data_IF_796166218768
#
_entry.id   IF_796166218768
#
_cell.length_a   1.000
_cell.length_b   1.000
_cell.length_c   1.000
_cell.angle_alpha   90.00
_cell.angle_beta   90.00
_cell.angle_gamma   90.00
#
_symmetry.space_group_name_H-M   'P 1'
#
loop_
_entity.id
_entity.type
_entity.pdbx_description
1 polymer ?
#
# COMPACT_ATOMS: atom_id res chain seq x y z
N UNK A 1 -6.24 25.77 3.72
CA UNK A 1 -5.33 26.09 2.06
C UNK A 1 -7.17 25.83 1.66
N UNK A 2 -7.30 26.57 0.94
CA UNK A 2 -8.41 26.56 -0.24
C UNK A 2 -8.35 26.24 -0.87
N UNK A 3 -9.82 25.02 -1.31
CA UNK A 3 -9.84 24.00 -2.43
C UNK A 3 -9.24 24.64 -3.65
N UNK A 4 -9.39 25.68 -3.91
CA UNK A 4 -8.95 26.43 -4.85
C UNK A 4 -7.31 26.25 -5.51
N UNK A 5 -6.51 26.06 -4.26
CA UNK A 5 -4.81 26.61 -4.92
C UNK A 5 -4.89 24.88 -4.99
N UNK A 6 -5.39 24.10 -5.42
CA UNK A 6 -4.88 22.56 -6.24
C UNK A 6 -5.37 22.57 -7.16
N UNK A 7 -5.58 22.96 -8.06
CA UNK A 7 -5.74 23.25 -9.35
C UNK A 7 -5.05 24.07 -10.50
N UNK A 8 -4.10 22.89 -11.73
CA UNK A 8 -3.56 23.68 -12.15
C UNK A 8 -3.78 23.22 -13.97
N UNK A 9 -3.48 24.50 -14.72
CA UNK A 9 -3.85 24.50 -16.28
C UNK A 9 -2.41 24.12 -16.83
N UNK A 10 -1.12 24.39 -16.21
CA UNK A 10 -0.34 24.59 -16.81
C UNK A 10 1.45 23.94 -16.02
N UNK A 11 2.15 23.54 -16.39
CA UNK A 11 3.48 23.20 -16.05
C UNK A 11 3.87 23.81 -14.84
N UNK A 12 4.20 25.14 -15.10
CA UNK A 12 4.61 26.07 -14.39
C UNK A 12 3.70 26.68 -12.94
N UNK A 13 2.25 26.57 -13.13
CA UNK A 13 1.53 26.51 -11.71
C UNK A 13 1.97 25.50 -11.20
N UNK A 14 2.02 23.69 -11.39
CA UNK A 14 2.53 22.54 -10.97
C UNK A 14 3.54 22.78 -9.94
N UNK A 15 4.76 23.47 -11.10
CA UNK A 15 6.50 23.89 -10.18
C UNK A 15 5.97 24.39 -9.10
N UNK A 16 5.45 25.72 -9.20
CA UNK A 16 4.95 26.44 -8.03
C UNK A 16 4.45 26.15 -7.06
N UNK A 17 3.19 25.09 -7.17
CA UNK A 17 2.41 24.22 -5.97
C UNK A 17 3.95 23.28 -5.15
N UNK A 18 4.09 22.36 -6.30
CA UNK A 18 5.88 21.43 -5.73
C UNK A 18 6.38 22.74 -4.98
N UNK A 19 7.20 23.69 -4.86
CA UNK A 19 8.08 24.21 -4.60
C UNK A 19 7.55 25.45 -3.23
N UNK A 20 6.42 25.97 -3.21
CA UNK A 20 5.60 26.67 -2.20
C UNK A 20 5.15 25.46 -0.97
N UNK A 21 4.47 24.34 -1.24
CA UNK A 21 4.27 23.83 -0.43
C UNK A 21 5.43 22.66 0.31
N UNK A 22 6.87 22.70 -0.79
CA UNK A 22 7.58 21.39 0.20
C UNK A 22 7.66 20.68 -0.17
N UNK A 23 7.03 19.87 -1.10
CA UNK A 23 6.61 18.51 -1.49
C UNK A 23 7.78 17.80 -1.98
N UNK A 24 8.94 18.13 -1.84
CA UNK A 24 10.22 17.59 -2.26
C UNK A 24 10.39 16.20 -2.06
N UNK A 25 10.31 15.89 -0.66
CA UNK A 25 10.17 14.67 0.11
C UNK A 25 8.90 13.85 0.03
N UNK A 26 7.94 14.21 -1.41
CA UNK A 26 6.72 12.97 -1.08
C UNK A 26 6.48 12.40 -2.02
N UNK A 27 5.35 11.30 -2.20
CA UNK A 27 5.14 10.32 -3.08
C UNK A 27 3.95 10.56 -3.64
N UNK A 28 4.17 10.15 -5.08
CA UNK A 28 3.35 10.91 -6.04
C UNK A 28 3.02 10.08 -6.99
N UNK A 29 1.35 9.95 -6.95
CA UNK A 29 0.61 8.99 -8.78
C UNK A 29 -0.15 10.11 -9.27
N UNK A 30 0.33 9.61 -10.80
CA UNK A 30 -0.74 10.59 -11.42
C UNK A 30 -1.75 9.99 -12.21
N UNK A 31 -2.86 9.96 -12.56
CA UNK A 31 -4.14 9.85 -12.92
C UNK A 31 -4.87 10.14 -13.61
N UNK A 32 -5.31 9.80 -14.82
CA UNK A 32 -6.03 10.31 -16.37
C UNK A 32 -7.04 11.22 -15.93
N UNK A 33 -8.07 10.30 -14.70
CA UNK A 33 -9.71 10.74 -14.69
C UNK A 33 -9.21 10.49 -13.25
N UNK A 34 -10.68 10.23 -12.67
CA UNK A 34 -10.99 9.93 -11.38
C UNK A 34 -11.35 8.81 -11.26
N UNK A 35 -10.56 7.90 -10.55
CA UNK A 35 -11.37 6.41 -9.97
C UNK A 35 -11.73 6.66 -9.16
N UNK A 36 -12.42 5.20 -8.43
CA UNK A 36 -13.33 5.18 -7.10
C UNK A 36 -12.37 4.93 -5.89
N UNK A 37 -11.08 4.50 -6.07
CA UNK A 37 -9.98 4.78 -4.95
C UNK A 37 -8.75 4.01 -5.47
N UNK A 38 -7.71 4.38 -4.95
CA UNK A 38 -6.67 4.51 -5.07
C UNK A 38 -5.93 2.86 -5.10
N UNK A 39 -6.02 1.87 -5.72
CA UNK A 39 -5.94 0.34 -5.28
C UNK A 39 -4.91 -0.38 -6.87
N UNK A 40 -4.43 -1.43 -6.21
CA UNK A 40 -3.64 -2.27 -6.52
C UNK A 40 -4.71 -2.90 -7.77
N UNK A 41 -3.87 -3.16 -8.76
CA UNK A 41 -4.34 -4.36 -10.14
C UNK A 41 -5.08 -5.35 -9.77
N UNK A 42 -4.46 -6.07 -8.44
CA UNK A 42 -5.06 -7.35 -8.14
C UNK A 42 -6.12 -6.95 -7.42
N UNK A 43 -6.08 -5.56 -6.48
CA UNK A 43 -7.80 -5.74 -5.68
C UNK A 43 -8.68 -4.83 -6.75
N UNK A 44 -8.22 -4.20 -7.67
CA UNK A 44 -9.35 -3.43 -8.32
C UNK A 44 -10.35 -4.47 -9.11
N UNK A 45 -9.31 -5.41 -9.64
CA UNK A 45 -9.87 -6.81 -10.31
C UNK A 45 -10.02 -8.04 -9.96
N UNK A 46 -10.60 -7.81 -8.55
CA UNK A 46 -10.86 -9.29 -7.83
C UNK A 46 -12.36 -8.65 -7.76
N UNK A 47 -13.46 -9.62 -8.04
CA UNK A 47 -14.61 -9.61 -8.27
C UNK A 47 -14.77 -11.21 -7.49
N UNK A 48 -15.28 -11.24 -6.22
CA UNK A 48 -15.50 -12.51 -5.49
C UNK A 48 -16.76 -13.33 -5.96
N UNK A 49 -16.21 -14.57 -6.51
CA UNK A 49 -16.67 -15.49 -7.31
C UNK A 49 -17.31 -16.25 -6.57
N UNK A 50 -18.42 -16.34 -5.95
CA UNK A 50 -18.80 -17.66 -5.22
C UNK A 50 -17.63 -18.00 -4.30
N UNK A 51 -17.66 -19.81 -3.40
CA UNK A 51 -17.29 -20.39 -2.67
C UNK A 51 -16.02 -20.77 -2.66
N UNK A 52 -15.43 -20.43 -3.43
CA UNK A 52 -14.05 -21.48 -3.97
C UNK A 52 -12.69 -20.86 -3.75
N UNK A 53 -12.66 -19.17 -3.84
CA UNK A 53 -11.20 -18.83 -3.63
C UNK A 53 -11.53 -17.58 -2.77
N UNK A 54 -10.09 -17.03 -1.72
CA UNK A 54 -10.74 -16.49 -1.12
C UNK A 54 -9.41 -15.45 -2.24
N UNK A 55 -8.94 -13.87 -1.90
CA UNK A 55 -8.00 -13.01 -2.23
C UNK A 55 -6.53 -13.76 -2.46
N UNK A 56 -6.59 -14.00 -0.90
CA UNK A 56 -4.90 -14.74 -0.56
C UNK A 56 -4.54 -15.79 -1.42
N UNK A 57 -5.52 -16.98 -1.83
CA UNK A 57 -5.37 -17.86 -2.98
C UNK A 57 -5.21 -17.87 -3.83
N UNK A 58 -6.05 -16.40 -4.86
CA UNK A 58 -5.73 -15.93 -5.90
C UNK A 58 -3.97 -15.59 -6.10
N UNK A 59 -3.93 -14.55 -4.90
CA UNK A 59 -2.63 -14.27 -5.05
C UNK A 59 -1.68 -14.77 -4.88
N UNK A 60 -1.69 -15.84 -4.13
CA UNK A 60 -0.33 -17.19 -3.73
C UNK A 60 -0.82 -17.69 -5.20
N UNK A 61 -1.58 -18.01 -5.86
CA UNK A 61 -1.48 -18.99 -6.85
C UNK A 61 -1.10 -18.28 -8.23
N UNK A 62 -1.23 -17.23 -8.31
CA UNK A 62 -0.46 -15.93 -8.98
C UNK A 62 0.65 -15.73 -9.64
N UNK A 63 1.12 -15.68 -8.21
CA UNK A 63 2.68 -15.80 -8.25
C UNK A 63 3.28 -16.95 -7.88
N UNK A 64 3.06 -18.18 -7.44
CA UNK A 64 3.67 -19.47 -7.52
C UNK A 64 3.04 -19.79 -9.15
N UNK A 65 2.63 -19.91 -9.50
CA UNK A 65 2.61 -20.22 -11.04
C UNK A 65 3.04 -19.49 -12.09
N UNK A 66 3.50 -17.96 -11.81
CA UNK A 66 4.41 -17.31 -13.01
C UNK A 66 5.35 -17.42 -12.27
N UNK A 67 6.25 -17.94 -11.22
CA UNK A 67 7.30 -18.59 -10.70
C UNK A 67 7.47 -20.03 -11.07
N UNK A 68 6.88 -20.83 -11.22
CA UNK A 68 7.29 -21.67 -12.08
C UNK A 68 7.53 -22.08 -13.22
N UNK A 69 7.04 -21.11 -14.35
CA UNK A 69 6.93 -21.09 -15.83
C UNK A 69 8.34 -20.01 -15.46
N UNK A 70 8.91 -18.87 -15.03
CA UNK A 70 9.99 -17.95 -15.33
C UNK A 70 10.89 -18.03 -14.04
N UNK A 71 10.97 -18.58 -13.31
CA UNK A 71 11.94 -19.40 -11.86
C UNK A 71 13.48 -19.72 -12.25
N UNK A 72 13.49 -20.24 -13.08
CA UNK A 72 14.79 -21.05 -14.06
C UNK A 72 15.69 -19.94 -14.11
N UNK A 73 15.49 -18.76 -14.77
CA UNK A 73 15.97 -17.99 -15.10
C UNK A 73 16.03 -16.72 -14.51
N UNK A 74 15.87 -16.68 -13.14
CA UNK A 74 15.62 -15.41 -12.89
C UNK A 74 16.61 -15.68 -11.85
N UNK A 75 17.63 -14.14 -11.47
CA UNK A 75 18.91 -14.41 -10.66
C UNK A 75 18.44 -14.11 -9.21
N UNK A 76 19.62 -13.63 -8.48
CA UNK A 76 18.99 -13.99 -7.27
C UNK A 76 18.80 -12.75 -6.80
N UNK A 77 18.49 -11.40 -7.43
CA UNK A 77 18.15 -10.39 -7.07
C UNK A 77 16.54 -10.23 -7.47
N UNK A 78 17.22 -10.61 -8.66
CA UNK A 78 15.15 -10.76 -9.03
C UNK A 78 14.44 -12.18 -8.51
N UNK A 79 15.13 -12.91 -7.49
CA UNK A 79 14.12 -14.17 -7.36
C UNK A 79 13.99 -13.05 -5.55
N UNK A 80 14.91 -11.87 -4.92
CA UNK A 80 14.61 -11.83 -3.89
C UNK A 80 13.00 -10.35 -3.79
N UNK A 81 13.48 -10.11 -5.28
CA UNK A 81 12.14 -8.80 -5.24
C UNK A 81 11.39 -9.12 -6.70
N UNK A 82 11.12 -10.74 -5.96
CA UNK A 82 10.11 -11.48 -7.93
C UNK A 82 8.87 -10.36 -7.67
N UNK A 83 8.25 -9.99 -6.50
CA UNK A 83 6.71 -9.61 -6.48
C UNK A 83 7.41 -8.07 -7.39
N UNK A 84 8.04 -7.05 -6.97
CA UNK A 84 8.26 -6.13 -8.19
C UNK A 84 8.85 -6.46 -9.53
N UNK A 85 9.38 -7.80 -9.57
CA UNK A 85 9.50 -8.81 -10.74
C UNK A 85 8.20 -8.57 -11.70
N UNK A 86 7.59 -9.17 -10.88
CA UNK A 86 6.30 -9.57 -11.68
C UNK A 86 5.25 -8.61 -11.86
N UNK A 87 5.09 -7.17 -10.86
CA UNK A 87 4.30 -6.07 -11.26
C UNK A 87 5.00 -5.33 -12.58
N UNK A 88 6.53 -5.48 -12.79
CA UNK A 88 6.85 -5.17 -13.81
C UNK A 88 6.36 -5.50 -15.37
N UNK A 89 6.53 -7.17 -15.42
CA UNK A 89 6.18 -7.61 -16.19
C UNK A 89 4.64 -8.05 -16.83
N UNK A 90 3.57 -7.38 -16.30
CA UNK A 90 2.40 -7.33 -15.91
C UNK A 90 1.36 -8.05 -15.37
N UNK A 91 2.24 -9.12 -14.29
CA UNK A 91 0.89 -9.89 -12.98
C UNK A 91 0.57 -8.99 -12.54
N UNK A 92 -0.82 -9.48 -11.90
CA UNK A 92 -1.38 -8.24 -11.20
C UNK A 92 -0.76 -9.06 -9.90
N UNK A 93 -0.60 -7.96 -9.06
CA UNK A 93 -0.23 -7.49 -7.65
C UNK A 93 -0.79 -6.94 -7.29
N UNK A 94 -0.54 -6.97 -5.70
CA UNK A 94 -1.12 -5.77 -4.47
C UNK A 94 0.19 -4.41 -4.97
N UNK A 95 0.92 -4.34 -5.21
CA UNK A 95 1.56 -3.14 -5.90
C UNK A 95 1.10 -2.08 -6.38
N UNK A 96 1.39 -1.01 -5.84
CA UNK A 96 0.66 0.43 -6.57
C UNK A 96 1.41 1.21 -6.89
N UNK A 97 1.60 1.77 -8.15
CA UNK A 97 2.78 2.16 -8.59
C UNK A 97 2.58 3.71 -8.00
N UNK A 98 3.73 4.31 -7.60
CA UNK A 98 4.00 5.41 -6.53
C UNK A 98 5.22 6.42 -7.60
N UNK A 99 5.81 7.45 -7.48
CA UNK A 99 7.03 8.08 -7.87
C UNK A 99 7.37 9.06 -6.75
N UNK A 100 8.73 8.99 -6.94
CA UNK A 100 9.45 10.39 -6.36
C UNK A 100 9.37 11.87 -7.53
N UNK A 101 9.30 11.46 -8.07
CA UNK A 101 9.47 12.44 -9.50
C UNK A 101 8.14 13.03 -9.64
N UNK A 102 7.58 14.39 -8.96
CA UNK A 102 6.81 15.18 -9.51
C UNK A 102 6.15 14.64 -10.80
N UNK A 103 6.91 15.21 -11.56
CA UNK A 103 6.95 15.53 -13.44
C UNK A 103 6.16 14.32 -13.92
N UNK A 104 6.76 13.33 -13.43
CA UNK A 104 6.35 11.63 -13.79
C UNK A 104 5.18 11.78 -13.71
N UNK A 105 4.54 11.86 -12.30
CA UNK A 105 2.89 11.71 -11.75
C UNK A 105 2.57 12.66 -12.70
N UNK A 106 2.45 14.07 -12.75
CA UNK A 106 1.70 14.94 -13.90
C UNK A 106 1.97 14.27 -15.17
N UNK A 107 2.45 14.04 -15.88
CA UNK A 107 2.88 12.78 -17.30
C UNK A 107 1.84 12.00 -17.24
N UNK A 108 1.48 11.24 -16.31
CA UNK A 108 0.30 9.89 -16.12
C UNK A 108 -0.90 10.76 -15.56
N UNK A 109 -0.85 11.71 -15.03
CA UNK A 109 -1.93 12.43 -14.80
C UNK A 109 -2.43 13.08 -16.39
N UNK A 110 -1.89 13.20 -16.98
CA UNK A 110 -2.42 14.02 -18.72
C UNK A 110 -2.43 12.49 -19.88
N UNK A 111 -1.71 11.49 -19.69
CA UNK A 111 -1.57 10.38 -21.07
C UNK A 111 -2.78 9.86 -20.90
N UNK A 112 -3.19 10.36 -21.76
CA UNK A 112 -4.79 9.91 -22.65
C UNK A 112 -4.59 9.43 -23.75
N UNK A 113 -5.55 8.72 -24.37
CA UNK A 113 -5.83 8.35 -25.49
C UNK A 113 -7.07 8.93 -26.25
N UNK A 114 -7.52 9.59 -25.66
CA UNK A 114 -8.59 10.46 -25.75
C UNK A 114 -8.87 11.47 -24.89
N UNK A 115 -8.76 13.26 -25.17
CA UNK A 115 -9.06 14.51 -24.32
C UNK A 115 -10.65 14.87 -24.27
N UNK A 116 -11.16 13.83 -23.81
CA UNK A 116 -12.77 13.72 -23.90
C UNK A 116 -13.23 13.96 -22.35
N UNK A 117 -12.35 13.90 -21.75
CA UNK A 117 -12.56 14.11 -19.91
C UNK A 117 -12.20 15.08 -19.05
N UNK A 118 -12.73 15.94 -18.36
CA UNK A 118 -12.25 17.09 -18.08
C UNK A 118 -10.81 17.29 -17.45
N UNK A 119 -10.56 16.36 -16.83
CA UNK A 119 -9.13 16.50 -16.07
C UNK A 119 -8.55 15.32 -15.32
N UNK A 120 -7.09 15.42 -14.83
CA UNK A 120 -6.73 14.25 -14.32
C UNK A 120 -6.41 14.69 -12.86
N UNK A 121 -5.97 14.00 -12.28
CA UNK A 121 -5.22 14.12 -11.05
C UNK A 121 -3.49 13.56 -10.59
N UNK A 122 -3.29 14.42 -9.78
CA UNK A 122 -2.10 13.81 -9.24
C UNK A 122 -2.56 13.89 -7.69
N UNK A 123 -2.52 12.65 -7.13
CA UNK A 123 -1.96 12.23 -5.74
C UNK A 123 -0.74 12.32 -5.00
N UNK A 124 -0.51 13.06 -4.04
CA UNK A 124 0.42 13.15 -2.91
C UNK A 124 0.11 12.56 -1.43
N UNK A 125 1.10 11.65 -1.20
CA UNK A 125 1.46 11.04 -0.20
C UNK A 125 2.43 11.92 0.87
N UNK A 126 2.02 12.08 2.09
CA UNK A 126 2.97 12.26 2.94
C UNK A 126 4.03 11.41 3.10
N UNK A 127 5.50 11.61 3.70
CA UNK A 127 6.49 10.80 3.79
C UNK A 127 6.18 10.22 5.25
N UNK A 128 5.80 11.26 5.81
CA UNK A 128 5.27 11.02 7.69
C UNK A 128 4.50 10.17 7.67
N UNK A 129 3.33 9.79 6.57
CA UNK A 129 2.67 8.39 6.86
C UNK A 129 3.23 7.22 6.17
N UNK A 130 4.29 6.97 5.79
CA UNK A 130 5.31 6.07 5.23
C UNK A 130 6.12 5.80 6.25
N UNK A 131 6.63 4.31 5.62
CA UNK A 131 7.19 3.40 6.05
C UNK A 131 8.61 2.67 5.34
N UNK A 132 9.37 2.81 4.67
CA UNK A 132 10.70 2.36 3.74
C UNK A 132 10.28 0.65 4.49
N UNK A 133 9.43 -0.55 3.14
CA UNK A 133 9.35 -1.76 4.26
C UNK A 133 10.06 -2.67 3.12
N UNK A 134 11.06 -2.13 2.30
CA UNK A 134 12.18 -2.70 1.25
C UNK A 134 13.02 -3.79 2.11
N UNK A 135 13.56 -3.96 2.81
CA UNK A 135 14.24 -4.78 3.76
C UNK A 135 13.21 -5.99 3.98
N UNK A 136 12.24 -5.65 4.45
CA UNK A 136 11.13 -6.55 5.37
C UNK A 136 10.33 -7.22 4.20
N UNK A 137 9.96 -6.59 3.26
CA UNK A 137 9.51 -7.52 2.09
C UNK A 137 10.37 -8.03 1.00
N UNK A 138 11.71 -7.97 1.02
CA UNK A 138 12.75 -8.43 0.17
C UNK A 138 12.95 -9.81 1.29
N UNK A 139 13.03 -10.10 2.61
CA UNK A 139 13.57 -10.83 3.37
C UNK A 139 12.13 -11.91 3.21
N UNK A 140 10.67 -11.04 3.68
CA UNK A 140 9.92 -12.12 3.84
C UNK A 140 8.55 -12.48 3.04
N UNK A 141 8.67 -11.73 2.01
CA UNK A 141 7.61 -11.72 0.84
C UNK A 141 8.16 -12.91 -0.14
N UNK A 142 9.04 -13.91 0.01
CA UNK A 142 9.95 -15.17 -0.26
C UNK A 142 9.74 -16.10 0.21
N UNK A 143 9.78 -16.17 1.52
CA UNK A 143 10.05 -17.03 2.48
C UNK A 143 9.22 -18.28 2.53
N UNK A 144 9.31 -19.71 1.72
CA UNK A 144 8.76 -20.66 1.68
C UNK A 144 7.71 -20.55 1.23
N UNK A 145 7.67 -20.30 -0.33
CA UNK A 145 6.27 -20.63 -1.15
C UNK A 145 5.43 -19.71 -1.60
N UNK A 146 5.49 -18.28 -1.51
CA UNK A 146 4.49 -17.60 -1.86
C UNK A 146 3.58 -17.55 -1.78
N UNK A 147 2.83 -17.89 -0.70
CA UNK A 147 1.66 -18.66 -0.02
C UNK A 147 0.75 -17.44 0.76
N UNK A 148 1.41 -16.29 1.20
CA UNK A 148 1.07 -15.87 1.94
C UNK A 148 1.16 -14.72 1.61
N UNK A 149 0.29 -13.00 1.46
CA UNK A 149 0.56 -11.70 2.07
C UNK A 149 0.76 -11.87 3.27
N UNK A 150 2.02 -10.78 3.58
CA UNK A 150 2.41 -10.61 4.57
C UNK A 150 1.91 -10.74 6.06
N UNK A 151 0.69 -10.20 5.97
CA UNK A 151 0.02 -9.74 7.06
C UNK A 151 -1.06 -10.74 7.01
N UNK A 152 -1.39 -11.81 6.18
CA UNK A 152 -2.07 -13.68 6.70
C UNK A 152 -0.97 -14.37 7.51
N UNK A 153 0.67 -13.89 7.04
CA UNK A 153 1.65 -14.63 7.93
C UNK A 153 1.66 -14.24 9.31
N UNK A 154 1.61 -12.84 9.62
CA UNK A 154 0.98 -12.19 10.98
C UNK A 154 -0.11 -13.01 11.51
N UNK A 155 -1.25 -12.63 10.81
CA UNK A 155 -1.95 -13.79 11.29
C UNK A 155 -1.91 -15.17 12.11
N UNK A 156 -0.69 -15.90 11.71
CA UNK A 156 -0.16 -17.02 12.07
C UNK A 156 0.52 -16.90 13.32
N UNK A 157 1.12 -15.56 13.55
CA UNK A 157 2.05 -15.70 14.50
C UNK A 157 3.48 -16.14 14.23
N UNK A 158 4.48 -15.99 12.96
CA UNK A 158 5.29 -16.40 12.79
C UNK A 158 6.34 -15.01 13.36
N UNK A 159 7.06 -16.05 14.36
CA UNK A 159 7.91 -15.27 15.12
C UNK A 159 8.92 -14.60 14.89
N UNK A 160 9.35 -14.70 13.66
CA UNK A 160 10.56 -14.01 12.82
C UNK A 160 9.88 -12.57 11.75
N UNK A 161 8.62 -13.22 11.39
CA UNK A 161 7.81 -12.32 10.77
C UNK A 161 7.58 -10.92 11.29
N UNK A 162 6.89 -11.27 12.85
CA UNK A 162 6.93 -10.09 13.86
C UNK A 162 7.62 -9.67 14.20
N UNK A 163 8.60 -10.12 14.02
CA UNK A 163 9.63 -9.51 14.98
C UNK A 163 10.20 -8.29 13.77
N UNK A 164 10.20 -8.88 12.58
CA UNK A 164 10.43 -8.14 11.62
C UNK A 164 9.40 -6.60 11.34
N UNK A 165 8.13 -7.18 11.34
CA UNK A 165 6.85 -6.07 11.81
C UNK A 165 7.69 -5.33 12.70
N UNK A 166 7.75 -5.57 13.76
CA UNK A 166 7.75 -4.94 15.19
C UNK A 166 8.89 -4.06 14.27
N UNK A 167 10.38 -4.16 14.44
CA UNK A 167 11.03 -3.00 13.65
C UNK A 167 11.10 -2.34 12.56
N UNK A 168 9.96 -2.68 11.64
CA UNK A 168 9.46 -1.85 10.78
C UNK A 168 8.69 -0.64 11.42
N UNK A 169 7.81 -1.30 12.38
CA UNK A 169 6.96 -0.70 13.08
C UNK A 169 7.78 1.08 14.05
N UNK A 170 8.64 0.19 14.54
CA UNK A 170 9.84 0.97 15.25
C UNK A 170 10.82 2.17 14.41
N UNK A 171 11.02 2.11 12.86
CA UNK A 171 11.49 3.18 12.20
C UNK A 171 10.41 4.23 11.88
N UNK A 172 9.11 3.50 11.64
CA UNK A 172 7.86 4.41 11.85
C UNK A 172 7.80 5.93 12.09
N UNK A 173 7.99 5.05 13.90
CA UNK A 173 7.80 5.82 15.16
C UNK A 173 8.72 6.64 15.35
N UNK A 174 9.91 6.67 14.72
CA UNK A 174 11.01 7.51 14.80
C UNK A 174 11.10 8.70 13.65
N UNK A 175 10.20 8.60 12.80
CA UNK A 175 9.66 9.31 11.55
C UNK A 175 8.48 10.20 12.51
N UNK A 176 8.23 9.90 13.54
CA UNK A 176 7.03 10.84 13.95
C UNK A 176 7.03 11.29 14.81
N UNK A 177 8.60 12.36 14.52
CA UNK A 177 8.74 13.52 15.72
C UNK A 177 7.78 14.58 16.18
N UNK A 178 7.22 14.29 17.21
CA UNK A 178 5.93 14.81 17.52
C UNK A 178 4.83 14.25 17.75
N UNK A 179 4.25 12.77 17.49
CA UNK A 179 3.63 12.14 18.05
C UNK A 179 3.50 11.61 18.66
N UNK A 180 3.01 10.98 19.86
CA UNK A 180 3.20 10.32 20.73
C UNK A 180 2.51 8.77 20.29
N UNK A 181 3.12 7.49 20.39
CA UNK A 181 3.68 6.28 20.09
C UNK A 181 1.55 5.56 20.55
N UNK A 182 1.71 6.36 21.78
CA UNK A 182 -0.07 6.05 22.00
C UNK A 182 -1.35 6.44 21.52
N UNK A 183 -1.08 7.74 20.58
CA UNK A 183 -2.26 8.10 20.27
C UNK A 183 -2.66 7.27 19.21
N UNK A 184 -1.69 6.16 18.78
CA UNK A 184 -1.89 4.77 17.86
C UNK A 184 -2.20 3.40 18.31
N UNK A 185 -2.25 3.48 19.70
CA UNK A 185 -2.77 2.19 20.66
C UNK A 185 -3.75 2.67 21.11
N UNK A 186 -4.36 3.53 21.12
CA UNK A 186 -5.82 4.09 21.72
C UNK A 186 -6.32 4.23 20.40
N UNK A 187 -5.84 4.51 19.31
CA UNK A 187 -6.42 4.78 17.68
C UNK A 187 -7.18 3.41 17.57
N UNK A 188 -5.82 2.07 17.34
CA UNK A 188 -6.32 1.17 17.81
C UNK A 188 -6.93 -0.02 17.99
N UNK A 189 -7.41 0.25 19.87
CA UNK A 189 -8.13 -0.01 20.32
C UNK A 189 -9.45 0.36 20.62
N UNK A 190 -9.42 1.83 20.33
CA UNK A 190 -10.50 2.17 19.91
C UNK A 190 -11.58 1.43 18.50
N UNK A 191 -10.74 1.31 17.59
CA UNK A 191 -11.52 0.66 16.44
C UNK A 191 -11.72 -1.10 16.55
N UNK A 192 -10.75 -1.77 17.25
CA UNK A 192 -11.68 -2.72 17.49
C UNK A 192 -12.64 -2.96 18.60
N UNK A 193 -12.62 -1.71 19.02
CA UNK A 193 -14.09 -1.79 20.30
C UNK A 193 -15.07 -1.82 19.68
N UNK A 194 -14.66 -1.16 18.27
CA UNK A 194 -16.43 -0.43 17.69
C UNK A 194 -17.15 -1.77 16.48
N UNK A 195 -16.33 -3.00 16.75
CA UNK A 195 -16.57 -3.83 15.64
C UNK A 195 -17.94 -4.60 16.63
N UNK A 196 -18.89 -4.80 16.15
CA UNK A 196 -20.34 -5.05 16.70
C UNK A 196 -20.09 -6.79 17.26
N UNK A 197 -19.06 -7.24 16.73
CA UNK A 197 -18.90 -8.74 16.81
C UNK A 197 -18.26 -8.84 18.06
N UNK A 198 -18.17 -8.07 19.05
CA UNK A 198 -17.06 -8.38 20.60
C UNK A 198 -18.54 -8.20 21.23
N UNK A 199 -19.34 -8.09 20.82
CA UNK A 199 -20.97 -7.88 21.81
C UNK A 199 -21.54 -9.40 21.99
N UNK A 200 -21.37 -10.49 20.88
CA UNK A 200 -22.02 -12.13 20.80
C UNK A 200 -21.13 -13.06 21.73
N UNK A 201 -20.37 -13.56 21.67
CA UNK A 201 -20.42 -14.96 22.40
C UNK A 201 -18.58 -14.55 23.03
N UNK A 202 -18.66 -15.90 24.23
CA UNK A 202 -17.56 -16.66 24.68
C UNK A 202 -17.29 -15.98 26.06
N UNK A 203 -16.46 -16.96 26.92
CA UNK A 203 -15.72 -16.32 27.81
C UNK A 203 -14.50 -15.95 27.26
N UNK A 204 -13.48 -16.29 26.74
CA UNK A 204 -12.72 -15.72 25.76
C UNK A 204 -12.62 -14.37 25.10
N UNK A 205 -13.87 -13.98 24.83
CA UNK A 205 -13.99 -12.59 23.96
C UNK A 205 -14.34 -11.74 25.05
N UNK A 206 -14.68 -11.97 26.22
CA UNK A 206 -14.85 -11.14 27.68
C UNK A 206 -13.35 -11.00 28.10
N UNK A 207 -12.27 -11.95 28.53
CA UNK A 207 -11.09 -11.46 28.33
C UNK A 207 -10.23 -11.06 27.26
N UNK A 208 -10.42 -10.89 26.32
CA UNK A 208 -10.15 -9.91 25.40
C UNK A 208 -10.78 -8.19 25.37
N UNK A 209 -11.99 -8.59 25.54
CA UNK A 209 -12.57 -6.76 26.01
C UNK A 209 -12.43 -6.30 26.89
N UNK A 210 -11.85 -6.86 28.07
CA UNK A 210 -11.34 -6.43 29.51
C UNK A 210 -9.74 -6.07 28.92
N UNK A 211 -9.18 -6.66 28.26
CA UNK A 211 -7.80 -6.38 27.96
C UNK A 211 -7.84 -5.36 26.86
N UNK A 212 -8.33 -5.51 25.69
CA UNK A 212 -8.53 -3.80 25.33
C UNK A 212 -9.24 -2.77 26.22
N UNK A 213 -9.99 -2.54 27.03
CA UNK A 213 -10.50 -1.68 27.80
C UNK A 213 -9.94 -1.53 28.67
N UNK A 214 -8.88 -1.89 29.27
CA UNK A 214 -7.63 -1.63 29.61
C UNK A 214 -6.31 -0.98 28.61
N UNK A 215 -6.35 -1.11 27.68
CA UNK A 215 -5.48 -0.77 26.94
C UNK A 215 -5.98 0.46 26.41
N UNK A 216 -7.26 1.06 26.58
CA UNK A 216 -7.95 2.51 26.53
C UNK A 216 -7.47 3.36 27.76
N UNK A 217 -7.25 2.65 28.63
CA UNK A 217 -7.51 3.57 30.28
C UNK A 217 -5.90 3.68 30.51
N UNK A 218 -5.48 3.19 30.00
CA UNK A 218 -3.52 3.19 30.57
C UNK A 218 -2.69 2.30 29.80
N UNK A 219 -1.81 2.63 28.90
CA UNK A 219 -0.80 2.13 28.45
C UNK A 219 0.23 1.14 29.12
N UNK A 220 0.11 1.34 30.51
CA UNK A 220 0.98 0.70 31.80
C UNK A 220 0.12 -0.94 31.88
N UNK A 221 -1.41 -1.23 31.18
CA UNK A 221 -1.77 -2.63 31.69
C UNK A 221 -1.86 -3.93 30.42
N UNK A 222 -0.78 -3.07 29.76
CA UNK A 222 -1.03 -4.33 28.45
C UNK A 222 0.00 -5.38 29.17
N UNK A 223 0.42 -5.53 29.74
CA UNK A 223 1.59 -6.88 30.27
C UNK A 223 1.22 -8.21 29.83
N UNK A 224 0.01 -8.61 29.53
CA UNK A 224 -0.78 -9.94 29.18
C UNK A 224 -0.91 -10.20 28.57
N UNK A 225 -1.19 -8.86 27.41
CA UNK A 225 -1.70 -9.19 25.89
C UNK A 225 0.12 -9.24 25.04
N UNK A 226 1.02 -8.22 25.47
CA UNK A 226 1.92 -8.07 25.21
C UNK A 226 3.13 -10.06 25.64
N UNK A 227 2.92 -10.26 26.55
CA UNK A 227 3.60 -11.46 26.74
C UNK A 227 3.03 -12.69 26.02
N UNK A 228 1.76 -12.87 25.55
CA UNK A 228 1.17 -13.69 24.76
C UNK A 228 1.36 -13.79 23.56
N UNK A 229 1.61 -12.32 22.83
CA UNK A 229 2.11 -12.06 21.48
C UNK A 229 3.34 -11.92 20.87
N UNK A 230 4.42 -11.60 21.95
CA UNK A 230 5.66 -11.21 21.49
C UNK A 230 6.33 -12.11 23.22
N UNK A 231 6.07 -13.30 23.68
CA UNK A 231 7.03 -13.23 24.64
C UNK A 231 8.55 -12.96 24.72
N UNK A 232 9.27 -13.05 23.89
CA UNK A 232 10.89 -13.55 23.55
C UNK A 232 11.05 -11.45 23.87
N UNK A 233 10.39 -10.59 23.76
CA UNK A 233 10.64 -9.16 23.78
C UNK A 233 11.78 -8.79 24.60
N UNK A 234 12.72 -8.03 24.07
CA UNK A 234 12.99 -6.98 25.08
C UNK A 234 12.70 -5.32 25.14
N UNK A 235 12.43 -5.37 25.89
CA UNK A 235 11.20 -4.66 26.52
C UNK A 235 12.37 -3.25 26.04
N UNK A 236 13.58 -2.79 25.84
CA UNK A 236 14.61 -1.65 25.30
C UNK A 236 13.73 -0.94 24.12
N UNK A 237 13.01 -0.96 23.18
CA UNK A 237 12.43 -1.04 22.17
C UNK A 237 10.96 0.28 22.25
N UNK A 238 10.42 0.52 23.13
CA UNK A 238 9.92 2.08 23.51
C UNK A 238 8.23 0.79 23.90
N UNK A 239 7.38 1.18 25.07
CA UNK A 239 6.42 0.51 25.40
C UNK A 239 5.33 0.60 24.31
N UNK A 240 5.02 1.50 23.78
CA UNK A 240 3.44 1.74 22.80
C UNK A 240 3.81 1.23 21.70
N UNK A 241 5.03 0.75 20.74
CA UNK A 241 5.17 0.05 19.72
C UNK A 241 4.67 -1.38 19.79
N UNK A 242 5.44 -1.91 21.30
CA UNK A 242 4.97 -3.21 21.54
C UNK A 242 3.57 -3.68 21.58
N UNK A 243 3.10 -2.13 22.22
CA UNK A 243 1.65 -2.54 22.72
C UNK A 243 0.72 -2.38 21.43
N UNK A 244 1.41 -1.40 20.58
CA UNK A 244 0.73 -1.49 19.23
C UNK A 244 0.91 -2.79 17.98
N UNK A 245 2.28 -3.24 18.23
CA UNK A 245 2.01 -4.65 17.49
C UNK A 245 1.12 -5.77 18.20
N UNK A 246 1.32 -5.83 19.47
CA UNK A 246 0.31 -6.59 20.04
C UNK A 246 -1.08 -6.72 20.13
N UNK A 247 -1.36 -5.21 20.00
CA UNK A 247 -3.03 -4.90 19.30
C UNK A 247 -3.28 -5.37 18.23
N UNK A 248 -2.01 -5.04 17.38
CA UNK A 248 -2.42 -5.43 15.88
C UNK A 248 -2.46 -7.24 15.77
N UNK A 249 -1.53 -7.73 16.12
CA UNK A 249 -1.75 -8.84 15.93
C UNK A 249 -2.89 -9.59 16.87
N UNK A 250 -3.46 -9.11 18.16
CA UNK A 250 -4.75 -9.69 18.54
C UNK A 250 -5.89 -9.62 17.53
N UNK A 251 -5.89 -7.99 16.56
CA UNK A 251 -6.84 -7.57 15.59
C UNK A 251 -6.88 -9.11 14.71
N UNK A 252 -5.91 -9.37 14.15
CA UNK A 252 -5.59 -10.42 13.09
C UNK A 252 -5.85 -12.23 13.70
N UNK A 253 -5.53 -12.01 14.76
CA UNK A 253 -6.08 -13.53 15.64
C UNK A 253 -7.39 -13.78 15.86
N UNK A 254 -8.26 -11.94 15.89
CA UNK A 254 -9.51 -12.57 16.19
C UNK A 254 -10.61 -12.47 14.96
N UNK A 255 -9.83 -11.94 13.69
CA UNK A 255 -10.29 -12.20 12.30
C UNK A 255 -10.43 -13.14 11.87
N UNK A 256 -9.21 -14.34 12.08
CA UNK A 256 -8.83 -15.58 11.89
C UNK A 256 -9.97 -16.50 12.47
N UNK A 257 -10.15 -16.05 13.92
CA UNK A 257 -10.66 -17.05 14.94
C UNK A 257 -12.45 -16.80 14.93
N UNK A 258 -13.12 -15.75 14.29
CA UNK A 258 -14.05 -14.99 14.17
C UNK A 258 -15.34 -16.16 12.83
N UNK A 259 -15.77 -17.11 13.36
CA UNK A 259 -16.39 -18.21 12.46
C UNK A 259 -18.41 -17.29 11.97
N UNK A 260 -18.36 -16.27 12.80
CA UNK A 260 -19.71 -16.19 12.84
C UNK A 260 -20.15 -14.56 12.61
N UNK A 261 -20.92 -14.19 11.30
CA UNK A 261 -21.65 -12.97 11.44
C UNK A 261 -20.65 -11.70 11.21
N UNK A 262 -19.48 -11.18 10.41
CA UNK A 262 -18.70 -10.84 10.06
C UNK A 262 -19.41 -9.97 8.83
N UNK A 263 -19.27 -8.41 8.95
CA UNK A 263 -19.68 -7.39 8.26
C UNK A 263 -19.15 -8.09 6.61
N UNK A 264 -19.50 -7.71 5.70
CA UNK A 264 -18.62 -7.93 4.47
C UNK A 264 -17.74 -6.76 4.06
N UNK A 265 -17.74 -5.86 4.62
CA UNK A 265 -16.82 -4.64 4.79
C UNK A 265 -16.11 -4.04 5.87
N UNK A 266 -15.62 -4.80 6.61
CA UNK A 266 -14.75 -4.07 7.71
C UNK A 266 -13.48 -3.52 7.31
N UNK A 267 -13.14 -2.04 7.55
CA UNK A 267 -12.03 -1.57 7.71
C UNK A 267 -10.65 -2.25 8.21
N UNK A 268 -9.63 -1.82 6.81
CA UNK A 268 -8.39 -2.10 7.54
C UNK A 268 -8.11 -1.22 8.38
N UNK A 269 -7.22 -1.67 9.44
CA UNK A 269 -6.72 -0.70 10.61
C UNK A 269 -5.76 0.26 9.97
N UNK A 270 -5.89 1.73 10.88
CA UNK A 270 -4.59 2.59 10.54
C UNK A 270 -3.78 2.07 11.09
N UNK A 271 -2.85 2.33 9.90
CA UNK A 271 -1.10 1.64 9.28
C UNK A 271 -0.88 2.33 8.70
N UNK A 272 0.91 2.78 9.06
CA UNK A 272 1.42 3.41 7.89
C UNK A 272 1.27 3.22 6.51
N UNK A 273 1.36 3.72 5.42
CA UNK A 273 1.87 3.13 3.87
C UNK A 273 2.86 2.24 4.14
N UNK A 274 3.37 1.21 3.33
CA UNK A 274 4.82 0.50 3.78
C UNK A 274 5.37 0.78 2.04
N UNK A 275 6.33 1.41 2.14
CA UNK A 275 6.90 2.04 0.59
C UNK A 275 7.35 1.07 0.18
N UNK A 276 7.55 -0.03 -0.81
CA UNK A 276 8.57 -0.70 -1.32
C UNK A 276 9.45 -0.11 -2.51
N UNK A 277 10.65 -0.04 -2.05
CA UNK A 277 11.84 0.59 -2.97
C UNK A 277 13.05 -0.47 -3.80
N UNK A 278 12.16 -1.18 -4.71
CA UNK A 278 13.12 -2.05 -5.23
C UNK A 278 14.54 -1.80 -5.58
N UNK A 279 15.40 -2.83 -5.44
CA UNK A 279 17.02 -2.22 -5.98
C UNK A 279 16.93 -2.36 -7.86
N UNK A 280 15.82 -3.62 -8.40
CA UNK A 280 15.71 -3.61 -9.55
C UNK A 280 15.57 -2.85 -10.45
N UNK A 281 16.37 -2.82 -11.34
CA UNK A 281 17.27 -1.33 -12.43
C UNK A 281 16.05 -1.34 -13.70
N UNK A 282 14.44 -1.62 -14.16
CA UNK A 282 14.57 -1.36 -15.06
C UNK A 282 14.44 -0.06 -16.20
N UNK A 283 14.53 -0.11 -16.91
CA UNK A 283 14.24 0.96 -17.79
C UNK A 283 13.14 2.01 -16.84
N UNK A 284 12.18 1.48 -17.05
CA UNK A 284 10.96 2.31 -16.41
C UNK A 284 11.11 1.98 -14.97
N UNK A 285 11.63 1.88 -14.22
CA UNK A 285 11.33 2.13 -13.06
C UNK A 285 12.39 2.93 -12.71
N UNK A 286 13.29 2.76 -13.44
CA UNK A 286 14.31 4.02 -13.26
C UNK A 286 14.16 5.65 -13.86
N UNK A 287 13.25 5.62 -15.15
CA UNK A 287 12.96 6.62 -15.48
C UNK A 287 12.13 7.48 -14.71
N UNK A 288 11.26 6.80 -14.45
CA UNK A 288 9.86 6.95 -13.95
C UNK A 288 10.29 7.19 -11.94
N UNK A 289 11.10 7.35 -11.34
CA UNK A 289 12.02 7.27 -10.28
C UNK A 289 10.64 6.73 -9.50
N UNK A 290 10.64 5.07 -10.23
CA UNK A 290 9.78 4.13 -9.63
C UNK A 290 9.95 3.74 -7.81
N UNK A 291 8.34 3.92 -7.17
CA UNK A 291 8.38 3.03 -6.28
C UNK A 291 7.24 2.32 -5.70
N UNK A 292 7.30 1.41 -5.07
CA UNK A 292 6.10 0.67 -5.04
C UNK A 292 5.01 1.34 -3.88
N UNK A 293 4.20 1.30 -3.48
CA UNK A 293 3.14 1.37 -2.07
C UNK A 293 2.72 -0.55 -2.08
N UNK A 294 2.93 -1.29 -1.25
CA UNK A 294 2.55 -2.20 -0.95
C UNK A 294 1.09 -2.09 0.05
N UNK A 295 0.03 -2.62 -0.71
CA UNK A 295 -1.00 -2.44 -0.15
C UNK A 295 -1.16 -3.74 0.30
N UNK A 296 -1.52 -3.74 1.79
CA UNK A 296 -2.04 -4.54 2.71
C UNK A 296 -3.42 -5.14 2.26
N UNK A 297 -3.98 -6.62 2.61
CA UNK A 297 -5.14 -6.91 2.77
C UNK A 297 -5.03 -7.88 3.21
N UNK A 298 -6.38 -8.37 3.88
CA UNK A 298 -6.65 -9.65 4.47
C UNK A 298 -8.02 -10.05 4.14
N UNK A 299 -7.76 -11.29 3.81
CA UNK A 299 -9.28 -12.41 3.93
C UNK A 299 -9.74 -12.81 5.31
N UNK A 300 -11.13 -13.07 5.63
CA UNK A 300 -11.62 -13.45 6.44
C UNK A 300 -12.79 -13.91 6.04
N UNK A 301 -13.23 -15.18 6.97
CA UNK A 301 -14.71 -16.06 6.82
C UNK A 301 -15.66 -14.93 7.36
N UNK A 302 -16.59 -15.11 6.78
CA UNK A 302 -17.37 -14.23 7.13
C UNK A 302 -18.98 -15.07 7.76
N UNK A 303 -18.83 -17.07 7.11
CA UNK A 303 -19.73 -17.46 7.67
C UNK A 303 -19.45 -19.08 6.94
N UNK A 304 -19.96 -20.09 7.64
CA UNK A 304 -19.34 -21.55 6.92
C UNK A 304 -20.18 -21.44 5.32
N UNK A 305 -20.89 -21.24 4.78
CA UNK A 305 -21.60 -20.76 3.79
C UNK A 305 -21.77 -19.77 2.66
N UNK A 306 -20.80 -18.46 3.28
CA UNK A 306 -20.89 -17.21 2.47
C UNK A 306 -19.27 -16.94 2.26
N UNK A 307 -19.44 -16.19 0.33
CA UNK A 307 -17.91 -15.72 0.09
C UNK A 307 -17.37 -14.81 1.39
N UNK A 308 -15.64 -15.12 1.78
CA UNK A 308 -15.37 -14.83 2.72
C UNK A 308 -15.18 -13.05 2.28
N UNK A 309 -14.81 -12.13 3.57
CA UNK A 309 -14.74 -11.11 3.62
C UNK A 309 -13.85 -10.43 2.80
N UNK A 310 -13.32 -9.39 2.65
CA UNK A 310 -11.92 -8.46 2.28
C UNK A 310 -11.59 -7.40 3.12
N UNK A 311 -10.71 -7.35 3.83
CA UNK A 311 -9.85 -6.19 4.54
C UNK A 311 -9.09 -5.74 4.00
N UNK A 312 -8.98 -4.46 3.17
CA UNK A 312 -8.06 -3.39 2.39
C UNK A 312 -7.32 -2.14 2.58
N UNK A 313 -6.39 -2.26 3.05
CA UNK A 313 -5.61 -0.90 3.81
C UNK A 313 -5.97 -0.25 2.34
N UNK A 314 -6.91 1.20 3.11
CA UNK A 314 -7.12 2.57 2.32
C UNK A 314 -6.10 3.05 1.82
N UNK A 315 -6.08 3.72 0.64
CA UNK A 315 -4.73 4.43 0.06
C UNK A 315 -5.66 6.07 0.44
N UNK A 316 -5.73 6.63 0.83
CA UNK A 316 -5.96 8.63 1.45
C UNK A 316 -5.08 9.26 1.05
N UNK A 317 -4.74 9.96 0.34
CA UNK A 317 -3.88 11.14 -0.38
C UNK A 317 -4.03 11.95 0.74
N UNK A 318 -2.59 12.17 1.32
CA UNK A 318 -2.44 13.54 1.80
C UNK A 318 -3.45 14.82 1.20
N UNK A 319 -2.75 14.75 -0.30
CA UNK A 319 -3.19 16.19 -1.15
C UNK A 319 -3.65 15.27 -2.26
N UNK A 320 -4.29 16.03 -2.91
CA UNK A 320 -5.15 15.69 -4.56
C UNK A 320 -4.81 17.38 -5.50
N UNK A 321 -4.38 17.17 -6.72
CA UNK A 321 -3.71 18.18 -7.47
C UNK A 321 -4.56 17.99 -8.66
N UNK A 322 -5.65 18.72 -8.98
CA UNK A 322 -6.55 18.55 -10.29
C UNK A 322 -6.12 18.97 -11.45
N UNK A 323 -5.70 18.50 -12.22
CA UNK A 323 -5.26 18.59 -13.37
C UNK A 323 -5.49 18.93 -15.03
N UNK A 324 -6.09 20.30 -15.10
CA UNK A 324 -6.52 20.78 -16.54
C UNK A 324 -5.64 21.10 -17.61
N UNK A 325 -6.51 21.40 -18.91
CA UNK A 325 -5.22 21.39 -19.94
C UNK A 325 -4.40 20.12 -20.39
N UNK A 326 -4.62 18.66 -19.98
CA UNK A 326 -4.10 17.87 -20.30
C UNK A 326 -3.12 18.12 -21.63
N UNK A 327 -3.90 18.17 -22.66
CA UNK A 327 -2.85 18.39 -24.13
C UNK A 327 -1.74 19.35 -23.98
N UNK A 328 -1.99 20.40 -23.68
CA UNK A 328 -1.14 21.99 -23.42
C UNK A 328 0.20 21.58 -22.50
N UNK A 329 0.02 20.74 -21.04
CA UNK A 329 0.48 20.63 -19.94
C UNK A 329 1.45 19.29 -21.11
N UNK A 330 1.13 17.98 -21.57
CA UNK A 330 1.83 17.23 -21.91
C UNK A 330 3.02 17.73 -23.20
N UNK A 331 2.67 18.85 -24.11
CA UNK A 331 3.13 19.58 -25.03
C UNK A 331 4.77 20.38 -23.97
N UNK A 332 4.21 20.84 -22.85
CA UNK A 332 5.24 21.37 -21.77
C UNK A 332 6.38 20.48 -21.34
N UNK A 333 5.65 19.21 -21.01
CA UNK A 333 6.33 18.12 -20.36
C UNK A 333 7.55 17.74 -21.67
N UNK A 334 6.93 17.58 -22.93
CA UNK A 334 7.40 17.13 -23.93
C UNK A 334 8.81 18.23 -24.08
N UNK A 335 8.71 19.25 -23.99
CA UNK A 335 9.54 20.60 -24.21
C UNK A 335 10.58 20.35 -23.22
N UNK A 336 10.46 19.59 -21.55
CA UNK A 336 11.79 19.44 -20.88
C UNK A 336 11.84 18.25 -20.78
N UNK A 337 12.16 17.13 -21.78
CA UNK A 337 12.65 15.94 -21.97
C UNK A 337 11.16 14.92 -21.05
N UNK A 338 10.37 15.24 -21.11
CA UNK A 338 9.28 14.45 -20.00
C UNK A 338 8.24 13.90 -21.05
N UNK A 339 8.93 12.68 -21.64
CA UNK A 339 7.43 12.69 -22.77
C UNK A 339 7.71 10.92 -22.66
N UNK A 340 6.88 10.44 -24.16
CA UNK A 340 6.74 8.40 -23.90
C UNK A 340 7.86 8.01 -24.06
N UNK A 341 8.88 8.27 -24.74
CA UNK A 341 10.17 7.75 -24.58
C UNK A 341 10.96 8.04 -23.62
N UNK A 342 10.88 8.67 -22.69
CA UNK A 342 11.84 8.83 -21.71
C UNK A 342 10.97 8.16 -20.45
N UNK A 343 9.61 8.12 -20.69
CA UNK A 343 8.62 7.45 -19.23
C UNK A 343 9.13 5.98 -19.32
N UNK A 344 9.07 5.22 -20.23
CA UNK A 344 8.90 3.77 -20.70
C UNK A 344 10.57 3.47 -21.24
N UNK A 345 11.32 4.14 -21.99
CA UNK A 345 12.76 3.76 -22.06
C UNK A 345 12.62 2.19 -23.18
N UNK A 346 11.63 1.57 -23.76
CA UNK A 346 11.68 0.68 -24.42
C UNK A 346 11.48 1.19 -25.55
N UNK A 347 11.78 0.20 -26.59
CA UNK A 347 11.76 0.61 -28.14
C UNK A 347 10.38 0.89 -28.62
N UNK A 348 9.79 -0.10 -28.36
CA UNK A 348 7.89 -0.21 -28.92
C UNK A 348 7.62 1.57 -28.28
N UNK A 349 7.72 2.02 -27.26
CA UNK A 349 7.32 3.21 -26.99
C UNK A 349 7.89 3.82 -27.50
N UNK A 350 9.61 4.02 -27.78
CA UNK A 350 10.26 4.99 -28.66
C UNK A 350 9.71 5.19 -29.58
N UNK A 351 9.01 3.97 -30.51
CA UNK A 351 8.90 4.22 -32.10
C UNK A 351 7.70 5.15 -32.18
N UNK A 352 6.85 4.45 -31.00
CA UNK A 352 5.28 5.22 -30.66
C UNK A 352 5.56 6.49 -30.86
N UNK A 353 5.94 7.10 -30.34
CA UNK A 353 6.50 8.44 -29.62
C UNK A 353 7.22 9.16 -31.37
N UNK A 354 8.00 8.87 -31.45
CA UNK A 354 8.49 9.17 -32.97
C UNK A 354 7.31 9.19 -33.68
N UNK A 355 6.53 7.97 -34.30
CA UNK A 355 5.65 8.20 -34.94
C UNK A 355 4.23 9.39 -34.82
N UNK A 356 3.92 9.05 -33.60
CA UNK A 356 3.30 10.70 -33.46
C UNK A 356 3.44 11.66 -33.34
N UNK A 357 5.46 11.87 -33.21
CA UNK A 357 5.97 13.21 -33.47
C UNK A 357 5.54 13.74 -35.27
N UNK A 358 6.35 13.04 -36.27
CA UNK A 358 6.27 13.03 -37.30
C UNK A 358 4.73 12.94 -38.14
N UNK A 359 4.04 12.27 -37.80
CA UNK A 359 2.57 12.59 -38.14
C UNK A 359 2.11 13.33 -37.93
N UNK A 360 1.86 13.99 -36.44
CA UNK A 360 1.40 15.27 -35.56
C UNK A 360 1.68 16.34 -36.89
N UNK A 361 2.70 16.62 -37.01
CA UNK A 361 3.35 17.52 -37.87
C UNK A 361 3.04 17.79 -39.39
N UNK A 362 3.03 16.70 -40.10
CA UNK A 362 1.83 16.79 -41.29
C UNK A 362 0.75 17.16 -41.74
#
# INVERSE_FOLDING_TARGET
>A
MEEKDRKISSLGEYINIIKKLGLHNHYFRGENQKYPSISSSLIRDYVPKGEQYGLVDIYANLLNAYFQEVGYELNKMQEENFLAFSQHHGLKTNLIDFTTAPLVALYFACDRKKYDVDKGYVYVLNEENTVDASEFLCKYSIKEHFCHNIFSQLAWNDKDIVNGFRVLLEKYTGLLSGKNPFDLVKGMAKQIQEYPQFEKSNSYLCERKKLLQKGMDGIGDLPELVLRYLPDFDILGGLGIVEFTALFLLFFDDMRCTYTNLPPNIPFPQIPYFMYKTPLKFDRIRNQNGVFLYQAFIDYQTDLDEVGGLMVQQVIPSMVIEVFNQKEIMEELDLVGINKKFIYGDFDNTAQYINKKIFDNI
#
